data_IF_477813851071
#
_entry.id   IF_477813851071
#
_cell.length_a   1.000
_cell.length_b   1.000
_cell.length_c   1.000
_cell.angle_alpha   90.00
_cell.angle_beta   90.00
_cell.angle_gamma   90.00
#
_symmetry.space_group_name_H-M   'P 1'
#
loop_
_entity.id
_entity.type
_entity.pdbx_description
1 polymer ?
#
# COMPACT_ATOMS: atom_id res chain seq x y z
N UNK A 1 -13.04 1.64 -2.14
CA UNK A 1 -12.12 0.89 -1.49
C UNK A 1 -11.53 -0.78 -1.95
N UNK A 2 -12.54 -1.12 -3.10
CA UNK A 2 -12.21 -1.96 -3.88
C UNK A 2 -11.29 -1.68 -4.97
N UNK A 3 -11.50 -0.68 -5.65
CA UNK A 3 -10.73 0.50 -6.97
C UNK A 3 -9.03 -0.19 -6.25
N UNK A 4 -8.91 0.68 -5.22
CA UNK A 4 -7.60 0.83 -4.58
C UNK A 4 -6.98 -0.43 -4.03
N UNK A 5 -7.79 -1.45 -3.59
CA UNK A 5 -6.67 -2.50 -3.22
C UNK A 5 -7.26 -3.84 -4.13
N UNK A 6 -8.42 -4.05 -4.83
CA UNK A 6 -8.74 -5.25 -5.78
C UNK A 6 -7.99 -4.85 -6.91
N UNK A 7 -8.00 -3.64 -7.65
CA UNK A 7 -7.58 -3.14 -8.89
C UNK A 7 -6.43 -2.50 -8.68
N UNK A 8 -5.90 -1.92 -7.63
CA UNK A 8 -4.45 -1.06 -7.25
C UNK A 8 -5.00 0.17 -8.43
N UNK A 9 -5.71 0.97 -8.12
CA UNK A 9 -6.24 2.32 -9.06
C UNK A 9 -5.33 3.08 -7.86
N UNK A 10 -4.40 4.26 -9.03
CA UNK A 10 -4.08 5.32 -8.24
C UNK A 10 -4.77 6.39 -8.09
N UNK A 11 -6.01 6.41 -8.84
CA UNK A 11 -6.84 7.41 -8.66
C UNK A 11 -7.43 7.37 -7.58
N UNK A 12 -8.31 5.95 -7.29
CA UNK A 12 -8.94 5.60 -5.77
C UNK A 12 -7.86 5.90 -4.89
N UNK A 13 -6.84 5.77 -4.95
CA UNK A 13 -5.86 5.98 -3.68
C UNK A 13 -5.52 7.43 -3.33
N UNK A 14 -5.76 8.35 -4.45
CA UNK A 14 -6.01 9.92 -4.24
C UNK A 14 -7.33 10.03 -3.65
N UNK A 15 -8.16 9.59 -3.95
CA UNK A 15 -9.35 10.29 -3.63
C UNK A 15 -9.82 9.33 -1.85
N UNK A 16 -8.42 8.35 -1.54
CA UNK A 16 -8.92 7.72 -0.07
C UNK A 16 -8.03 8.74 0.56
N UNK A 17 -6.63 8.98 0.17
CA UNK A 17 -6.14 10.06 0.83
C UNK A 17 -6.33 11.54 1.03
N UNK A 18 -7.17 11.93 0.06
CA UNK A 18 -7.82 13.50 0.15
C UNK A 18 -8.59 12.79 1.10
N UNK A 19 -10.04 12.66 0.95
CA UNK A 19 -10.79 12.05 2.26
C UNK A 19 -10.07 11.97 3.54
N UNK A 20 -8.92 11.07 4.09
CA UNK A 20 -8.33 11.05 4.98
C UNK A 20 -8.00 12.35 5.77
N UNK A 21 -7.29 12.31 4.72
CA UNK A 21 -6.34 13.77 5.15
C UNK A 21 -7.28 15.31 5.28
N UNK A 22 -8.41 15.21 5.01
CA UNK A 22 -9.35 16.51 4.40
C UNK A 22 -8.70 17.67 3.02
N UNK A 23 -7.35 16.85 2.53
CA UNK A 23 -6.85 18.00 1.53
C UNK A 23 -7.35 17.72 0.53
N UNK A 24 -6.59 18.22 -1.04
CA UNK A 24 -7.36 17.89 -2.15
C UNK A 24 -6.18 18.71 -2.57
N UNK A 25 -5.78 17.90 -3.87
CA UNK A 25 -4.84 18.64 -5.18
C UNK A 25 -5.06 19.51 -5.83
N UNK A 26 -4.63 20.88 -6.49
CA UNK A 26 -4.80 21.88 -6.91
C UNK A 26 -3.58 23.20 -7.23
N UNK A 27 -3.84 24.37 -7.63
CA UNK A 27 -2.62 24.94 -7.78
C UNK A 27 -1.88 25.29 -6.67
N UNK A 28 -0.52 25.64 -6.81
CA UNK A 28 0.24 26.24 -5.40
C UNK A 28 -0.34 27.22 -4.99
N UNK A 29 -0.05 27.17 -3.61
CA UNK A 29 -0.69 27.88 -2.24
C UNK A 29 0.64 29.04 -1.82
N UNK A 30 -0.64 30.07 -0.91
CA UNK A 30 1.00 30.71 -0.85
C UNK A 30 1.33 30.08 0.85
N UNK A 31 2.54 30.29 1.00
CA UNK A 31 3.61 29.70 1.87
C UNK A 31 2.95 29.38 3.37
N UNK A 32 2.31 30.11 3.80
CA UNK A 32 1.57 29.72 4.88
C UNK A 32 0.29 29.02 4.66
N UNK A 33 -0.69 29.05 4.13
CA UNK A 33 -1.05 27.50 3.77
C UNK A 33 -0.56 26.56 3.19
N UNK A 34 0.14 26.32 2.44
CA UNK A 34 0.62 24.73 2.21
C UNK A 34 1.42 24.44 3.36
N UNK A 35 1.78 25.24 4.47
CA UNK A 35 2.15 24.52 5.79
C UNK A 35 1.44 23.92 6.45
N UNK A 36 -0.17 24.54 6.45
CA UNK A 36 -0.82 24.15 7.15
C UNK A 36 -1.64 22.80 6.22
N UNK A 37 -1.55 23.19 4.85
CA UNK A 37 -2.03 21.81 3.95
C UNK A 37 -1.49 20.59 4.17
N UNK A 38 0.15 20.64 3.99
CA UNK A 38 0.88 19.92 4.40
C UNK A 38 1.00 18.88 5.83
N UNK A 39 0.95 19.77 6.69
CA UNK A 39 0.42 19.35 8.13
C UNK A 39 -1.43 18.38 8.21
N UNK A 40 -2.29 18.65 7.41
CA UNK A 40 -3.03 18.00 7.06
C UNK A 40 -3.04 16.19 6.47
N UNK A 41 -2.28 17.18 5.07
CA UNK A 41 -1.53 15.59 4.38
C UNK A 41 -0.92 14.58 5.39
N UNK A 42 -0.42 15.15 6.32
CA UNK A 42 0.18 14.25 7.24
C UNK A 42 -0.60 12.95 8.20
N UNK A 43 -2.04 13.28 8.28
CA UNK A 43 -2.74 12.85 9.37
C UNK A 43 -2.43 11.27 9.05
N UNK A 44 -2.08 10.34 8.18
CA UNK A 44 -1.78 9.21 8.02
C UNK A 44 -0.70 8.86 8.63
N UNK A 45 0.24 9.54 8.64
CA UNK A 45 2.05 9.13 9.13
C UNK A 45 1.28 9.57 10.65
N UNK A 46 0.78 10.65 11.09
CA UNK A 46 0.19 10.80 12.67
C UNK A 46 -0.35 9.25 13.19
N UNK A 47 -1.25 8.91 12.51
CA UNK A 47 -1.93 7.86 13.21
C UNK A 47 -1.10 6.46 13.35
N UNK A 48 -0.29 6.30 12.56
CA UNK A 48 0.55 4.69 11.83
C UNK A 48 1.87 5.17 13.55
N UNK A 49 2.01 6.38 13.38
CA UNK A 49 2.95 6.48 14.20
C UNK A 49 2.43 6.90 15.95
N UNK A 50 1.12 7.37 16.27
CA UNK A 50 0.33 7.45 17.15
C UNK A 50 0.05 5.54 17.81
N UNK A 51 0.13 4.35 16.70
CA UNK A 51 0.00 3.03 17.19
C UNK A 51 1.36 2.82 16.93
N UNK A 52 2.67 3.37 17.43
CA UNK A 52 4.28 2.49 17.17
C UNK A 52 4.74 2.11 16.28
N UNK A 53 4.12 2.64 14.86
CA UNK A 53 4.81 2.15 13.32
C UNK A 53 6.33 2.87 13.46
N UNK A 54 7.40 2.44 13.35
CA UNK A 54 8.03 3.33 12.38
C UNK A 54 8.42 3.00 10.96
N UNK A 55 8.77 3.76 10.26
CA UNK A 55 9.24 3.43 9.01
C UNK A 55 8.35 3.83 7.81
N UNK A 56 6.97 4.25 8.21
CA UNK A 56 5.90 4.47 7.32
C UNK A 56 5.99 6.22 6.88
N UNK A 57 5.76 6.38 5.31
CA UNK A 57 5.30 7.57 5.12
C UNK A 57 4.47 7.31 3.89
N UNK A 58 3.08 7.61 3.90
CA UNK A 58 1.89 7.27 3.51
C UNK A 58 1.06 9.24 2.97
N UNK A 59 2.26 9.77 2.66
CA UNK A 59 1.60 11.39 2.40
C UNK A 59 1.45 12.06 1.10
N UNK A 60 2.07 11.11 0.14
CA UNK A 60 1.84 11.37 -0.90
C UNK A 60 1.05 10.48 -1.82
N UNK A 61 0.17 11.17 -2.90
CA UNK A 61 -0.35 10.46 -3.95
C UNK A 61 0.64 9.65 -4.99
N UNK A 62 0.20 8.19 -5.36
CA UNK A 62 1.12 7.33 -6.50
C UNK A 62 0.43 8.02 -7.71
N UNK A 63 1.46 8.85 -8.24
CA UNK A 63 0.90 9.42 -9.50
C UNK A 63 2.04 8.43 -10.93
N UNK A 64 0.24 8.49 -11.47
CA UNK A 64 1.41 7.77 -13.08
C UNK A 64 2.04 8.47 -14.17
N UNK A 65 1.60 9.96 -14.20
CA UNK A 65 2.23 11.19 -14.81
C UNK A 65 2.77 12.23 -14.14
N UNK A 66 3.04 11.92 -12.91
CA UNK A 66 3.64 13.04 -11.76
C UNK A 66 2.62 14.01 -11.21
N UNK A 67 2.76 14.25 -10.06
CA UNK A 67 2.42 15.72 -9.53
C UNK A 67 2.61 16.86 -9.71
N UNK A 68 1.31 17.37 -9.71
CA UNK A 68 1.22 19.15 -10.33
C UNK A 68 0.68 20.46 -9.51
N UNK A 69 1.03 20.96 -8.83
CA UNK A 69 0.43 22.25 -8.52
C UNK A 69 1.38 22.12 -6.81
N UNK A 70 0.20 22.47 -5.81
CA UNK A 70 0.56 22.41 -4.46
C UNK A 70 0.92 20.92 -3.90
N UNK A 71 0.95 19.83 -4.58
CA UNK A 71 1.22 18.22 -4.43
C UNK A 71 3.42 18.55 -4.68
N UNK A 72 3.51 19.03 -5.97
CA UNK A 72 4.82 19.55 -6.12
C UNK A 72 5.61 20.17 -5.81
N UNK A 73 4.97 21.38 -5.28
CA UNK A 73 5.44 22.40 -4.12
C UNK A 73 5.59 21.69 -2.73
N UNK A 74 4.67 20.94 -2.16
CA UNK A 74 5.19 20.11 -1.26
C UNK A 74 6.13 19.33 -0.99
N UNK A 75 6.42 18.49 -2.01
CA UNK A 75 7.77 17.99 -2.00
C UNK A 75 8.87 18.16 -2.43
N UNK A 76 9.17 19.89 -2.41
CA UNK A 76 10.08 20.17 -2.93
C UNK A 76 10.46 21.10 -1.47
N UNK A 77 9.46 21.32 -0.81
CA UNK A 77 9.48 22.24 0.61
C UNK A 77 9.51 21.60 1.71
N UNK A 78 8.70 19.76 1.48
CA UNK A 78 9.11 19.27 2.63
C UNK A 78 9.47 17.72 3.02
N UNK A 79 10.15 17.69 3.96
CA UNK A 79 10.36 15.99 4.13
C UNK A 79 9.29 15.46 4.74
N UNK A 80 9.37 13.75 4.30
CA UNK A 80 10.16 13.36 3.54
C UNK A 80 9.23 13.36 1.69
N UNK A 81 10.33 12.98 1.15
CA UNK A 81 10.31 13.23 -0.28
C UNK A 81 9.23 12.24 -1.28
N UNK A 82 9.31 10.72 -0.81
CA UNK A 82 8.57 9.92 -1.12
C UNK A 82 8.12 8.66 -0.05
N UNK A 83 7.01 8.40 -0.25
CA UNK A 83 6.34 7.31 0.70
C UNK A 83 7.08 6.21 0.93
N UNK A 84 7.19 5.80 1.95
CA UNK A 84 8.17 4.53 2.49
C UNK A 84 7.29 3.83 3.28
N UNK A 85 7.46 2.64 3.16
CA UNK A 85 7.56 1.47 3.71
C UNK A 85 8.52 0.61 4.29
N UNK A 86 8.36 0.12 5.61
CA UNK A 86 9.36 -0.95 5.83
C UNK A 86 9.09 -2.33 5.53
N UNK A 87 9.61 -3.60 5.63
CA UNK A 87 9.22 -4.84 5.58
C UNK A 87 8.42 -5.23 6.89
N UNK A 88 9.24 -4.88 7.70
CA UNK A 88 8.81 -5.23 9.49
C UNK A 88 7.29 -4.16 9.51
N UNK A 89 7.08 -3.08 9.20
CA UNK A 89 5.68 -2.35 9.30
C UNK A 89 4.99 -3.13 8.77
N UNK A 90 4.79 -3.60 7.31
CA UNK A 90 4.02 -4.33 6.87
C UNK A 90 3.87 -5.37 6.73
N UNK A 91 4.60 -5.80 7.33
CA UNK A 91 4.29 -7.38 7.97
C UNK A 91 3.75 -7.86 9.48
N UNK A 92 3.56 -6.51 9.94
CA UNK A 92 3.11 -6.18 11.24
C UNK A 92 1.06 -5.66 10.87
N UNK A 93 1.36 -5.21 9.96
CA UNK A 93 0.47 -4.77 9.75
C UNK A 93 -0.52 -5.43 9.34
N UNK A 94 -0.28 -6.53 7.98
CA UNK A 94 -0.96 -7.92 7.76
C UNK A 94 -1.19 -9.02 9.00
N UNK A 95 0.32 -8.87 10.08
CA UNK A 95 -0.49 -9.41 11.04
C UNK A 95 -1.40 -9.48 11.82
N UNK A 96 -1.73 -8.20 12.20
CA UNK A 96 -2.55 -7.39 12.73
C UNK A 96 -4.18 -8.05 12.51
N UNK A 97 -4.20 -7.40 10.74
CA UNK A 97 -5.00 -8.00 10.24
C UNK A 97 -5.62 -8.82 10.26
N UNK A 98 -5.16 -9.95 9.94
CA UNK A 98 -5.43 -11.65 9.65
C UNK A 98 -5.40 -12.53 11.32
N UNK A 99 -5.07 -11.71 12.36
CA UNK A 99 -5.45 -12.04 13.98
C UNK A 99 -6.22 -11.30 14.64
N UNK A 100 -7.14 -9.95 13.63
CA UNK A 100 -8.07 -9.64 14.03
C UNK A 100 -7.72 -8.69 15.12
N UNK A 101 -6.63 -7.82 15.47
CA UNK A 101 -6.23 -6.48 15.97
C UNK A 101 -6.10 -5.60 15.80
N UNK A 102 -5.96 -5.35 14.18
CA UNK A 102 -6.23 -4.04 14.03
C UNK A 102 -7.47 -3.48 13.81
N UNK A 103 -7.84 -2.31 14.33
CA UNK A 103 -9.56 -2.10 14.87
C UNK A 103 -10.59 -2.30 14.94
N UNK A 104 -10.67 -3.87 14.60
CA UNK A 104 -11.80 -4.25 14.96
C UNK A 104 -12.14 -5.92 13.77
N UNK A 105 -12.68 -6.74 14.69
CA UNK A 105 -12.59 -7.87 13.74
C UNK A 105 -13.34 -8.26 12.74
N UNK A 106 -14.36 -7.40 12.56
CA UNK A 106 -15.51 -6.91 11.62
C UNK A 106 -14.75 -6.41 10.32
N UNK A 107 -14.08 -5.28 11.05
CA UNK A 107 -12.92 -4.33 9.60
C UNK A 107 -12.29 -5.15 9.22
N UNK A 108 -11.59 -6.07 10.03
CA UNK A 108 -10.15 -7.13 9.57
C UNK A 108 -11.16 -7.97 9.06
N UNK A 109 -11.90 -8.56 8.80
CA UNK A 109 -12.60 -9.56 7.68
C UNK A 109 -12.96 -8.81 6.48
N UNK A 110 -13.33 -7.56 6.11
CA UNK A 110 -13.66 -6.71 5.69
C UNK A 110 -12.29 -6.02 4.75
N UNK A 111 -11.24 -5.96 5.14
CA UNK A 111 -9.83 -6.27 5.05
C UNK A 111 -9.15 -6.87 3.81
N UNK A 112 -9.67 -8.16 4.19
CA UNK A 112 -9.12 -9.88 3.80
C UNK A 112 -10.14 -10.22 2.90
N UNK A 113 -11.26 -9.78 2.95
CA UNK A 113 -11.92 -9.95 1.42
C UNK A 113 -11.69 -9.45 0.37
N UNK A 114 -11.04 -8.02 1.18
CA UNK A 114 -10.83 -7.23 -0.47
C UNK A 114 -9.04 -7.72 -0.75
N UNK A 115 -8.11 -8.01 0.23
CA UNK A 115 -7.12 -8.76 -0.13
C UNK A 115 -6.62 -10.21 -0.72
N UNK A 116 -7.62 -10.75 -0.71
CA UNK A 116 -7.88 -12.29 -0.81
C UNK A 116 -7.95 -12.23 -2.75
N UNK A 117 -6.79 -13.24 -2.86
CA UNK A 117 -6.04 -13.63 -4.05
C UNK A 117 -6.95 -14.94 -4.38
N UNK A 118 -6.66 -15.52 -6.21
CA UNK A 118 -6.59 -16.56 -6.83
C UNK A 118 -4.93 -16.53 -7.67
N UNK A 119 -4.11 -17.62 -6.59
CA UNK A 119 -2.80 -17.73 -7.03
C UNK A 119 -2.87 -18.37 -8.28
N UNK A 120 -3.26 -19.27 -8.57
CA UNK A 120 -3.93 -20.27 -9.64
C UNK A 120 -4.54 -19.83 -11.05
N UNK A 121 -5.31 -18.50 -11.16
CA UNK A 121 -5.70 -17.94 -11.89
C UNK A 121 -5.11 -17.41 -13.28
N UNK A 122 -5.79 -17.78 -14.42
CA UNK A 122 -4.98 -18.09 -15.53
C UNK A 122 -5.79 -16.67 -15.79
N UNK A 123 -6.68 -15.77 -15.53
CA UNK A 123 -6.92 -14.58 -16.19
C UNK A 123 -5.59 -13.67 -16.71
N UNK A 124 -5.16 -12.72 -17.19
CA UNK A 124 -4.18 -12.00 -17.78
C UNK A 124 -4.31 -10.74 -16.29
N UNK A 125 -5.05 -10.17 -16.08
CA UNK A 125 -5.25 -9.05 -14.98
C UNK A 125 -5.00 -9.98 -13.89
N UNK A 126 -5.05 -10.86 -13.59
CA UNK A 126 -4.55 -11.13 -12.21
C UNK A 126 -3.49 -11.42 -11.82
N UNK A 127 -2.61 -11.23 -13.37
CA UNK A 127 -1.03 -11.52 -13.09
C UNK A 127 -0.07 -10.54 -11.68
N UNK A 128 -0.71 -8.83 -12.00
CA UNK A 128 -0.09 -8.33 -11.53
C UNK A 128 0.23 -7.93 -9.55
N UNK A 129 -1.05 -9.04 -9.12
CA UNK A 129 -1.27 -8.61 -7.99
C UNK A 129 -1.36 -10.08 -7.21
N UNK A 130 -1.20 -11.17 -7.96
CA UNK A 130 -0.85 -12.79 -7.20
C UNK A 130 0.10 -13.60 -7.78
N UNK A 131 1.20 -12.84 -8.84
CA UNK A 131 2.27 -13.72 -9.65
C UNK A 131 3.16 -13.14 -9.46
N UNK A 132 3.66 -12.98 -8.11
CA UNK A 132 5.14 -12.24 -7.84
C UNK A 132 5.24 -13.19 -7.03
N UNK A 133 5.28 -13.57 -5.70
CA UNK A 133 5.95 -14.26 -4.99
C UNK A 133 4.37 -15.30 -4.68
N UNK A 134 3.14 -15.11 -5.08
CA UNK A 134 1.91 -16.01 -5.33
C UNK A 134 2.26 -17.14 -6.31
N UNK A 135 2.96 -16.86 -7.14
CA UNK A 135 3.50 -17.79 -8.16
C UNK A 135 4.12 -19.45 -7.89
N UNK A 136 4.83 -18.71 -6.74
CA UNK A 136 5.63 -20.07 -6.03
C UNK A 136 4.92 -21.06 -5.13
N UNK A 137 3.62 -20.48 -5.23
CA UNK A 137 2.84 -21.16 -3.68
C UNK A 137 2.43 -22.72 -4.54
N UNK A 138 2.30 -23.55 -3.16
CA UNK A 138 1.48 -25.12 -3.46
C UNK A 138 0.32 -24.79 -4.03
N UNK A 139 0.02 -26.27 -4.98
CA UNK A 139 -1.71 -26.28 -5.29
C UNK A 139 -2.50 -26.58 -3.97
N UNK A 140 -3.48 -26.02 -3.86
CA UNK A 140 -3.95 -26.06 -2.95
C UNK A 140 -3.86 -24.47 -1.89
N UNK A 141 -3.00 -23.88 -2.27
CA UNK A 141 -2.90 -22.60 -1.33
C UNK A 141 -3.73 -21.75 -1.35
N UNK A 142 -4.40 -20.74 -0.31
CA UNK A 142 -4.75 -19.66 -0.27
C UNK A 142 -3.76 -18.29 -0.10
N UNK A 143 -4.36 -17.66 -0.76
CA UNK A 143 -3.60 -16.45 -0.85
C UNK A 143 -4.58 -14.75 -0.45
N UNK A 144 -4.12 -14.48 0.69
CA UNK A 144 -4.19 -12.81 0.51
C UNK A 144 -3.25 -11.71 0.73
N UNK A 145 -3.35 -10.84 -0.67
CA UNK A 145 -2.01 -9.98 -0.85
C UNK A 145 -2.40 -8.62 -1.17
N UNK A 146 -1.48 -7.70 -1.38
CA UNK A 146 -1.31 -6.46 -1.64
C UNK A 146 -0.10 -6.37 -2.99
N UNK A 147 0.19 -6.55 -3.55
CA UNK A 147 1.38 -6.36 -4.93
C UNK A 147 1.50 -4.50 -4.98
N UNK A 148 2.95 -3.67 -5.02
CA UNK A 148 2.98 -2.86 -5.86
C UNK A 148 4.44 -3.04 -6.75
N UNK A 149 4.41 -1.92 -7.78
CA UNK A 149 6.04 -1.70 -8.58
C UNK A 149 5.89 -0.34 -8.87
N UNK A 150 7.03 -0.36 -9.58
CA UNK A 150 7.06 0.69 -10.00
C UNK A 150 8.43 0.40 -11.02
N UNK A 151 8.95 1.24 -12.02
CA UNK A 151 10.43 0.47 -13.13
C UNK A 151 11.67 0.13 -12.51
N UNK A 152 11.33 0.03 -10.46
CA UNK A 152 12.81 0.52 -10.13
C UNK A 152 12.42 -0.46 -9.06
N UNK A 153 11.00 -1.39 -8.86
CA UNK A 153 11.15 -1.76 -7.51
C UNK A 153 9.78 -2.90 -7.76
N UNK A 154 9.61 -3.74 -7.11
CA UNK A 154 8.67 -5.06 -7.41
C UNK A 154 8.18 -5.18 -5.50
N UNK A 155 7.01 -5.33 -4.99
CA UNK A 155 7.17 -5.22 -3.77
C UNK A 155 5.91 -6.19 -3.49
N UNK A 156 5.70 -7.21 -2.40
CA UNK A 156 4.68 -8.00 -2.52
C UNK A 156 4.61 -7.76 -0.87
N UNK A 157 3.18 -7.87 -0.11
CA UNK A 157 2.85 -8.83 0.99
C UNK A 157 1.59 -9.22 1.39
N UNK A 158 1.96 -10.50 1.61
CA UNK A 158 0.91 -11.76 1.50
C UNK A 158 1.21 -11.95 2.83
N UNK A 159 -0.10 -12.67 3.03
CA UNK A 159 -0.47 -13.87 4.26
C UNK A 159 -1.38 -15.29 3.43
N UNK A 160 -0.23 -15.86 3.77
CA UNK A 160 -0.82 -17.37 2.89
C UNK A 160 -1.24 -18.81 3.86
N UNK A 161 -1.87 -19.06 3.51
CA UNK A 161 -2.50 -20.72 4.67
C UNK A 161 -2.24 -21.36 3.19
N UNK A 162 -1.78 -22.93 3.91
CA UNK A 162 -1.20 -24.22 3.12
C UNK A 162 -2.34 -24.86 3.51
N UNK A 163 -2.06 -26.07 2.27
CA UNK A 163 -3.37 -27.75 2.60
C UNK A 163 -2.98 -28.38 3.96
N UNK A 164 -1.54 -27.88 3.84
CA UNK A 164 -1.28 -28.81 5.20
C UNK A 164 -1.44 -27.73 6.67
N UNK A 165 -2.07 -26.84 6.77
CA UNK A 165 -2.43 -26.09 7.54
C UNK A 165 -0.89 -24.81 8.38
N UNK A 166 -0.08 -24.89 7.81
CA UNK A 166 0.82 -23.52 7.98
C UNK A 166 0.35 -22.47 7.48
N UNK A 167 0.97 -21.82 8.19
CA UNK A 167 0.15 -20.13 8.26
C UNK A 167 1.32 -19.28 8.33
N UNK A 168 1.48 -18.37 7.32
CA UNK A 168 2.71 -17.28 7.48
C UNK A 168 2.50 -15.86 6.74
N UNK A 169 2.97 -15.05 7.45
CA UNK A 169 2.89 -13.74 6.56
C UNK A 169 4.33 -13.79 5.76
N UNK A 170 4.35 -13.15 4.74
CA UNK A 170 5.64 -12.88 3.88
C UNK A 170 6.01 -11.68 3.41
N UNK A 171 6.92 -10.82 3.57
CA UNK A 171 6.96 -9.47 2.91
C UNK A 171 7.88 -9.60 2.05
N UNK A 172 8.17 -9.27 1.05
CA UNK A 172 9.03 -9.51 -0.34
C UNK A 172 9.20 -8.04 -1.17
N UNK A 173 10.14 -7.15 -0.81
CA UNK A 173 10.06 -5.54 -1.27
C UNK A 173 11.96 -6.07 -2.35
N UNK A 174 11.73 -6.05 -3.49
CA UNK A 174 12.96 -6.03 -3.99
C UNK A 174 12.96 -4.40 -4.84
N UNK A 175 14.35 -4.26 -5.22
CA UNK A 175 14.71 -2.95 -5.96
C UNK A 175 15.59 -3.48 -6.95
N UNK A 176 15.82 -2.85 -8.26
CA UNK A 176 17.01 -2.95 -9.38
C UNK A 176 16.05 -2.80 -11.01
N UNK A 177 16.46 -3.02 -11.93
CA UNK A 177 15.97 -3.20 -13.12
C UNK A 177 14.86 -4.19 -13.08
N UNK A 178 13.79 -4.17 -14.57
CA UNK A 178 12.18 -4.55 -14.20
C UNK A 178 13.18 -6.36 -14.45
N UNK A 179 13.79 -6.29 -15.58
CA UNK A 179 13.91 -7.49 -16.12
C UNK A 179 15.32 -8.39 -14.81
N UNK A 180 15.55 -7.85 -14.07
CA UNK A 180 16.30 -8.41 -13.40
C UNK A 180 15.42 -9.02 -11.76
N UNK A 181 13.79 -8.63 -11.67
CA UNK A 181 13.26 -8.49 -10.76
C UNK A 181 12.16 -10.17 -11.05
N UNK A 182 12.57 -11.20 -11.35
CA UNK A 182 11.39 -12.50 -11.89
C UNK A 182 10.67 -12.42 -13.10
#
# INVERSE_FOLDING_TARGET
MSDMIVHSYNEATHYVLDVLTGTTSGPELPEAEIKVWFEQRNAVNRYFTALGYTGVNANKKPWCEGPYGRETQAIKLFEPKRNALTTDATARLMTEIVTRRCVSAKRCDEMLALLQRDPFSQAKDADNQSKFTGSALPAGAKLWSKAGWTSQTRHDCEYVELADGRKFVLVTFTEGHASERG
#
